data_IF_617698818829
#
_entry.id   IF_617698818829
#
_cell.length_a   1.000
_cell.length_b   1.000
_cell.length_c   1.000
_cell.angle_alpha   90.00
_cell.angle_beta   90.00
_cell.angle_gamma   90.00
#
_symmetry.space_group_name_H-M   'P 1'
#
loop_
_entity.id
_entity.type
_entity.pdbx_description
1 polymer ?
#
# COMPACT_ATOMS: atom_id res chain seq x y z
N UNK A 1 -25.46 -2.67 -0.88
CA UNK A 1 -24.15 -3.66 -0.62
C UNK A 1 -23.90 -4.25 0.77
N UNK A 2 -24.35 -5.21 0.94
CA UNK A 2 -23.31 -5.50 2.46
C UNK A 2 -21.66 -5.53 2.36
N UNK A 3 -21.87 -4.77 3.80
CA UNK A 3 -20.29 -4.67 4.49
C UNK A 3 -19.97 -5.95 3.95
N UNK A 4 -18.42 -6.04 3.15
CA UNK A 4 -18.02 -7.37 3.08
C UNK A 4 -17.32 -7.61 4.94
N UNK A 5 -17.56 -8.65 5.31
CA UNK A 5 -17.02 -9.31 6.95
C UNK A 5 -15.51 -8.65 7.08
N UNK A 6 -15.21 -8.30 8.49
CA UNK A 6 -14.03 -7.79 8.92
C UNK A 6 -13.22 -9.10 10.07
N UNK A 7 -12.53 -9.73 9.13
CA UNK A 7 -11.86 -10.73 9.38
C UNK A 7 -10.41 -10.41 10.47
N UNK A 8 -9.62 -10.95 10.83
CA UNK A 8 -8.36 -11.10 12.15
C UNK A 8 -7.41 -11.92 11.58
N UNK A 9 -6.03 -11.06 11.54
CA UNK A 9 -4.82 -12.51 11.67
C UNK A 9 -3.86 -11.37 12.64
N UNK A 10 -2.86 -12.40 12.99
CA UNK A 10 -2.18 -12.23 14.36
C UNK A 10 -0.90 -11.31 14.20
N UNK A 11 -0.15 -10.36 14.15
CA UNK A 11 0.79 -9.65 13.83
C UNK A 11 2.20 -10.53 14.39
N UNK A 12 3.35 -10.20 14.41
CA UNK A 12 4.39 -11.18 15.62
C UNK A 12 4.43 -10.34 16.50
N UNK A 13 3.68 -9.14 17.25
CA UNK A 13 3.98 -8.66 18.44
C UNK A 13 2.79 -9.13 19.16
N UNK A 14 1.91 -9.58 18.44
CA UNK A 14 0.51 -10.00 19.00
C UNK A 14 -0.28 -9.16 18.95
N UNK A 15 -0.20 -8.12 18.17
CA UNK A 15 -1.25 -6.95 17.74
C UNK A 15 -2.65 -7.84 16.67
N UNK A 16 -4.00 -8.08 16.65
CA UNK A 16 -4.98 -8.43 15.91
C UNK A 16 -5.16 -7.26 14.60
N UNK A 17 -4.74 -7.56 13.94
CA UNK A 17 -4.81 -6.60 12.43
C UNK A 17 -6.11 -7.31 11.57
N UNK A 18 -6.78 -6.39 11.05
CA UNK A 18 -7.89 -6.57 10.17
C UNK A 18 -7.56 -7.10 8.75
N UNK A 19 -8.31 -7.72 8.24
CA UNK A 19 -8.51 -7.50 6.54
C UNK A 19 -10.11 -8.01 6.46
N UNK A 20 -10.20 -7.31 4.94
CA UNK A 20 -11.02 -8.17 4.41
C UNK A 20 -10.87 -8.87 3.03
N UNK A 21 -12.07 -9.81 2.57
CA UNK A 21 -11.62 -10.47 1.42
C UNK A 21 -12.75 -10.62 0.67
N UNK A 22 -12.91 -10.82 -0.32
CA UNK A 22 -13.58 -11.05 -1.53
C UNK A 22 -13.42 -12.02 -2.70
N UNK A 23 -13.94 -13.10 -3.17
CA UNK A 23 -14.07 -13.63 -4.11
C UNK A 23 -13.45 -15.19 -3.60
N UNK A 24 -13.05 -15.93 -4.42
CA UNK A 24 -12.61 -17.27 -4.31
C UNK A 24 -11.60 -17.35 -5.64
N UNK A 25 -10.52 -18.34 -5.34
CA UNK A 25 -9.42 -18.72 -5.97
C UNK A 25 -8.39 -18.35 -6.00
N UNK A 26 -7.56 -18.03 -6.99
CA UNK A 26 -6.13 -17.14 -6.83
C UNK A 26 -6.29 -16.40 -5.90
N UNK A 27 -5.56 -16.31 -4.44
CA UNK A 27 -4.89 -15.28 -3.90
C UNK A 27 -4.24 -14.39 -4.49
N UNK A 28 -4.87 -12.90 -3.79
CA UNK A 28 -4.37 -12.16 -4.55
C UNK A 28 -3.91 -10.63 -3.43
N UNK A 29 -2.87 -10.50 -3.02
CA UNK A 29 -2.94 -9.45 -1.79
C UNK A 29 -3.06 -7.87 -2.19
N UNK A 30 -3.70 -7.16 -1.59
CA UNK A 30 -4.27 -6.08 -2.05
C UNK A 30 -3.32 -5.06 -0.74
N UNK A 31 -2.11 -4.08 -0.81
CA UNK A 31 -1.81 -3.11 0.13
C UNK A 31 -2.35 -1.77 -0.31
N UNK A 32 -3.09 -1.11 0.92
CA UNK A 32 -3.71 0.25 0.40
C UNK A 32 -2.19 1.59 1.04
N UNK A 33 -2.49 2.53 0.22
CA UNK A 33 -1.90 3.70 0.81
C UNK A 33 -1.71 4.15 2.12
N UNK A 34 -0.88 5.10 2.32
CA UNK A 34 -0.56 6.22 3.79
C UNK A 34 -2.49 6.78 3.69
N UNK A 35 -2.90 6.59 4.74
CA UNK A 35 -4.10 7.27 5.22
C UNK A 35 -5.38 6.69 4.45
N UNK A 36 -5.14 5.66 3.78
CA UNK A 36 -6.48 5.08 2.96
C UNK A 36 -6.29 3.68 4.32
N UNK A 37 -7.07 3.03 3.22
CA UNK A 37 -7.95 1.14 3.87
C UNK A 37 -8.07 0.29 3.31
N UNK A 38 -8.11 -0.76 3.59
CA UNK A 38 -8.77 -1.92 2.44
C UNK A 38 -9.99 -1.62 1.31
N UNK A 39 -10.48 -0.60 1.94
CA UNK A 39 -11.99 0.00 1.88
C UNK A 39 -12.01 0.12 0.39
N UNK A 40 -10.67 1.08 0.19
CA UNK A 40 -10.30 1.66 -1.22
C UNK A 40 -10.68 0.75 -2.10
N UNK A 41 -10.12 -0.54 -2.24
CA UNK A 41 -10.07 -1.27 -3.10
C UNK A 41 -11.39 -1.75 -4.12
N UNK A 42 -12.17 -1.83 -2.64
CA UNK A 42 -13.83 -2.39 -2.61
C UNK A 42 -14.36 -1.30 -3.49
N UNK A 43 -14.61 0.13 -2.87
CA UNK A 43 -14.81 1.16 -3.81
C UNK A 43 -14.30 1.49 -4.74
N UNK A 44 -13.19 1.59 -5.38
CA UNK A 44 -12.65 1.43 -7.04
C UNK A 44 -12.99 0.70 -7.61
N UNK A 45 -13.58 -0.71 -7.46
CA UNK A 45 -14.02 -1.48 -8.01
C UNK A 45 -12.93 -2.38 -8.40
N UNK A 46 -11.73 -2.41 -8.05
CA UNK A 46 -10.92 -3.51 -8.77
C UNK A 46 -10.74 -4.73 -7.49
N UNK A 47 -11.25 -4.72 -6.52
CA UNK A 47 -11.11 -6.32 -6.00
C UNK A 47 -12.61 -7.30 -6.30
N UNK A 48 -13.58 -6.28 -6.81
CA UNK A 48 -14.69 -7.10 -7.65
C UNK A 48 -14.80 -7.66 -9.10
N UNK A 49 -13.91 -7.10 -9.72
CA UNK A 49 -13.42 -7.31 -11.51
C UNK A 49 -12.40 -8.14 -10.80
N UNK A 50 -11.49 -8.28 -9.90
CA UNK A 50 -10.66 -9.56 -9.79
C UNK A 50 -11.61 -10.67 -9.22
N UNK A 51 -12.41 -10.33 -8.25
CA UNK A 51 -12.90 -11.50 -7.84
C UNK A 51 -13.85 -12.32 -9.24
N UNK A 52 -14.08 -11.56 -9.71
CA UNK A 52 -15.26 -11.81 -10.85
C UNK A 52 -14.45 -12.75 -11.71
N UNK A 53 -13.34 -12.05 -11.59
CA UNK A 53 -12.20 -13.42 -12.57
C UNK A 53 -11.45 -14.35 -12.02
N UNK A 54 -12.27 -14.54 -11.02
CA UNK A 54 -11.43 -15.81 -10.09
C UNK A 54 -10.63 -15.65 -9.29
N UNK A 55 -9.86 -14.96 -8.73
CA UNK A 55 -9.54 -14.24 -8.02
C UNK A 55 -9.84 -14.19 -6.49
N UNK A 56 -9.07 -14.95 -4.99
CA UNK A 56 -9.78 -14.25 -3.84
C UNK A 56 -8.27 -13.37 -3.53
N UNK A 57 -9.38 -12.29 -2.99
CA UNK A 57 -8.83 -10.90 -3.02
C UNK A 57 -8.65 -10.67 -1.47
N UNK A 58 -7.55 -10.04 -1.12
CA UNK A 58 -7.72 -9.93 -0.02
C UNK A 58 -6.74 -8.75 0.36
N UNK A 59 -7.39 -7.91 1.36
CA UNK A 59 -7.45 -6.60 1.38
C UNK A 59 -7.05 -6.37 3.07
N UNK A 60 -5.44 -6.71 3.35
CA UNK A 60 -5.49 -5.91 4.63
C UNK A 60 -5.62 -4.80 5.50
N UNK A 61 -5.68 -4.13 6.46
CA UNK A 61 -5.88 -3.24 7.05
C UNK A 61 -4.33 -2.93 7.83
N UNK A 62 -3.75 -1.92 7.42
CA UNK A 62 -1.90 -1.55 7.95
C UNK A 62 -2.47 -1.24 9.74
N UNK A 63 -1.62 -1.69 10.33
CA UNK A 63 -1.90 -0.87 12.12
C UNK A 63 -1.45 0.62 11.73
N UNK A 64 -2.46 1.13 12.77
CA UNK A 64 -3.10 2.79 12.30
C UNK A 64 -3.70 3.00 11.51
N UNK A 65 -4.54 1.99 10.60
CA UNK A 65 -5.29 2.35 9.36
C UNK A 65 -6.42 1.54 9.38
N UNK A 66 -7.59 2.17 8.75
CA UNK A 66 -8.65 0.97 8.74
C UNK A 66 -9.36 0.45 10.05
N UNK A 67 -9.55 -0.93 9.93
CA UNK A 67 -10.66 -1.22 11.10
C UNK A 67 -9.23 -1.99 11.90
N UNK A 68 -8.09 -1.79 11.42
CA UNK A 68 -6.90 -2.63 12.59
C UNK A 68 -6.83 -1.44 13.46
N UNK A 69 -5.95 -1.85 14.63
CA UNK A 69 -5.94 -1.11 16.16
C UNK A 69 -5.13 -0.19 15.56
N UNK A 70 -5.10 1.21 16.05
CA UNK A 70 -4.13 2.47 16.12
C UNK A 70 -3.10 2.45 17.63
N UNK A 71 -2.70 2.12 18.02
CA UNK A 71 -1.52 2.07 19.08
C UNK A 71 -1.16 3.69 18.87
N UNK A 72 -0.98 4.06 20.22
CA UNK A 72 -0.35 5.92 20.16
C UNK A 72 1.26 5.64 20.60
N UNK A 73 1.35 3.97 21.10
CA UNK A 73 2.73 3.72 21.71
C UNK A 73 3.78 3.68 20.41
N UNK A 74 4.86 4.60 20.79
CA UNK A 74 6.06 3.91 19.68
C UNK A 74 6.85 2.78 19.36
N UNK A 75 6.25 2.10 20.48
CA UNK A 75 7.32 0.77 20.51
C UNK A 75 6.39 -0.27 19.65
N UNK A 76 5.01 -0.03 19.31
CA UNK A 76 4.21 -1.06 18.46
C UNK A 76 4.51 -0.44 16.82
N UNK A 77 5.61 0.66 16.80
CA UNK A 77 6.01 0.81 15.23
C UNK A 77 7.70 0.68 15.33
N UNK A 78 8.29 -0.55 15.46
CA UNK A 78 9.69 -0.23 15.13
C UNK A 78 9.80 -0.42 13.22
N UNK A 79 11.42 -0.07 13.06
CA UNK A 79 11.44 0.10 11.64
C UNK A 79 11.17 -1.28 10.83
N UNK A 80 10.20 -1.13 9.81
CA UNK A 80 9.90 -2.03 8.85
C UNK A 80 8.61 -2.61 9.33
N UNK A 81 7.84 -2.03 10.46
CA UNK A 81 6.84 -3.21 11.04
C UNK A 81 5.92 -3.61 10.18
N UNK A 82 5.58 -2.24 9.17
CA UNK A 82 4.31 -2.67 8.11
C UNK A 82 4.90 -3.96 7.00
N UNK A 83 6.41 -4.25 7.06
CA UNK A 83 6.38 -5.57 6.06
C UNK A 83 6.69 -6.31 7.02
N UNK A 84 6.93 -6.11 8.35
CA UNK A 84 6.52 -7.65 9.27
C UNK A 84 5.49 -7.97 9.37
N UNK A 85 4.38 -7.07 9.55
CA UNK A 85 2.77 -7.54 9.27
C UNK A 85 2.84 -7.98 8.02
N UNK A 86 2.81 -7.46 6.84
CA UNK A 86 2.57 -7.80 5.48
C UNK A 86 3.11 -9.44 5.44
N UNK A 87 4.56 -9.36 6.05
CA UNK A 87 5.01 -11.33 6.02
C UNK A 87 4.53 -12.04 7.08
N UNK A 88 3.91 -11.59 8.31
CA UNK A 88 3.24 -12.40 8.94
C UNK A 88 1.45 -12.61 8.68
N UNK A 89 1.06 -11.60 7.58
CA UNK A 89 -0.41 -12.01 6.91
C UNK A 89 0.13 -13.00 6.07
N UNK A 90 0.83 -12.87 5.18
CA UNK A 90 0.84 -14.18 4.02
C UNK A 90 1.40 -15.71 4.59
N UNK A 91 2.25 -15.58 5.71
CA UNK A 91 2.52 -16.71 6.22
C UNK A 91 1.17 -17.39 7.22
N UNK A 92 0.35 -16.71 8.04
CA UNK A 92 -0.50 -16.72 8.93
C UNK A 92 -1.66 -17.62 8.17
N UNK A 93 -1.75 -16.84 6.41
CA UNK A 93 -3.02 -17.66 5.47
C UNK A 93 -2.18 -18.73 4.61
N UNK A 94 -1.36 -19.19 4.82
CA UNK A 94 -1.05 -20.11 4.14
C UNK A 94 -0.44 -19.71 2.77
N UNK A 95 -0.03 -19.00 2.18
CA UNK A 95 -0.12 -18.22 0.52
C UNK A 95 0.92 -18.86 0.35
N UNK A 96 1.34 -19.70 -0.60
CA UNK A 96 2.30 -20.40 -1.13
C UNK A 96 2.20 -19.69 -2.58
N UNK A 97 0.83 -19.73 -3.28
CA UNK A 97 0.92 -19.28 -4.75
C UNK A 97 0.28 -17.93 -4.51
N UNK A 98 0.31 -17.04 -4.79
CA UNK A 98 -0.17 -15.39 -4.54
C UNK A 98 0.43 -14.66 -5.73
N UNK A 99 -0.42 -13.12 -5.72
CA UNK A 99 0.15 -12.32 -6.48
C UNK A 99 -0.09 -10.91 -5.35
N UNK A 100 0.64 -10.24 -5.35
CA UNK A 100 1.06 -9.13 -4.67
C UNK A 100 0.87 -7.68 -5.03
N UNK A 101 0.16 -6.90 -4.66
CA UNK A 101 0.12 -5.22 -5.30
C UNK A 101 0.09 -4.67 -3.96
N UNK A 102 0.19 -2.95 -4.46
CA UNK A 102 -0.26 -2.20 -3.71
C UNK A 102 0.31 -0.49 -4.27
N UNK A 103 -0.31 0.41 -3.06
CA UNK A 103 -0.18 1.82 -3.94
C UNK A 103 0.29 2.51 -3.31
N UNK A 104 1.05 3.35 -3.48
CA UNK A 104 1.58 4.60 -2.43
C UNK A 104 3.27 3.79 -1.34
N UNK A 105 2.17 3.93 0.18
CA UNK A 105 2.78 2.94 0.93
C UNK A 105 3.15 1.80 0.82
N UNK A 106 1.90 0.80 0.25
CA UNK A 106 1.59 -0.25 0.24
C UNK A 106 2.15 -0.88 -0.96
N UNK A 107 2.28 -0.19 -2.37
CA UNK A 107 3.68 -0.42 -3.25
C UNK A 107 5.44 -0.56 -2.24
N UNK A 108 5.76 0.22 -1.59
CA UNK A 108 6.47 0.11 -1.18
C UNK A 108 6.55 -1.12 -0.21
N UNK A 109 5.92 -0.97 0.56
CA UNK A 109 5.70 -2.38 1.91
C UNK A 109 5.28 -3.89 1.02
N UNK A 110 5.10 -3.69 -0.55
CA UNK A 110 5.24 -4.85 -1.39
C UNK A 110 6.64 -4.94 -2.00
N UNK A 111 7.27 -4.31 -2.24
CA UNK A 111 8.21 -4.07 -2.88
C UNK A 111 9.48 -4.48 -1.57
N UNK A 112 9.09 -4.16 -0.71
CA UNK A 112 10.48 -4.25 0.55
C UNK A 112 10.03 -5.79 0.99
N UNK A 113 8.75 -6.17 1.20
CA UNK A 113 8.57 -7.43 0.88
C UNK A 113 8.96 -8.64 0.39
N UNK A 114 9.05 -8.43 -0.78
CA UNK A 114 10.06 -9.16 -1.52
C UNK A 114 11.34 -9.51 -1.67
N UNK A 115 12.38 -8.10 -1.32
CA UNK A 115 13.70 -8.16 -1.13
C UNK A 115 13.71 -8.98 0.61
N UNK A 116 13.06 -9.10 1.08
CA UNK A 116 12.74 -9.70 2.72
C UNK A 116 12.46 -11.36 2.46
N UNK A 117 12.23 -11.61 0.75
CA UNK A 117 11.96 -13.11 0.78
C UNK A 117 10.62 -13.13 0.19
N UNK A 118 9.56 -12.85 0.44
CA UNK A 118 8.35 -13.29 -0.03
C UNK A 118 8.68 -13.70 -1.77
N UNK A 119 7.39 -14.14 -2.14
CA UNK A 119 7.70 -15.12 -3.35
C UNK A 119 6.00 -14.98 -4.05
N UNK A 120 5.60 -14.00 -4.08
CA UNK A 120 4.68 -13.51 -5.01
C UNK A 120 4.72 -13.86 -6.41
N UNK A 121 4.00 -14.50 -7.06
CA UNK A 121 3.67 -14.92 -8.61
C UNK A 121 3.69 -13.55 -9.51
N UNK A 122 3.43 -12.29 -9.27
CA UNK A 122 3.30 -11.21 -9.66
C UNK A 122 3.74 -10.40 -9.06
N UNK A 123 4.02 -8.91 -8.97
CA UNK A 123 4.15 -8.18 -8.40
C UNK A 123 3.78 -6.68 -8.80
N UNK A 124 2.49 -5.92 -8.53
CA UNK A 124 2.33 -4.65 -8.90
C UNK A 124 2.53 -3.16 -7.99
N UNK A 125 2.90 -2.54 -8.54
CA UNK A 125 3.71 -1.28 -7.82
C UNK A 125 2.90 0.40 -8.04
N UNK A 126 1.72 0.16 -7.44
CA UNK A 126 0.85 1.52 -8.06
C UNK A 126 1.87 2.71 -7.56
N UNK A 127 1.66 4.27 -7.88
CA UNK A 127 1.97 5.02 -7.04
C UNK A 127 3.07 5.57 -6.63
N UNK A 128 4.30 4.88 -7.38
CA UNK A 128 5.60 5.09 -6.85
C UNK A 128 6.55 5.39 -8.08
N UNK A 129 7.36 6.49 -7.63
CA UNK A 129 8.32 6.70 -8.72
C UNK A 129 9.45 6.44 -7.86
N UNK A 130 11.28 6.83 -7.97
CA UNK A 130 12.47 6.08 -7.96
C UNK A 130 13.26 6.46 -6.07
N UNK A 131 12.38 8.08 -6.89
CA UNK A 131 13.10 8.64 -5.68
C UNK A 131 11.78 8.55 -3.82
N UNK A 132 10.97 8.53 -4.52
CA UNK A 132 9.93 7.90 -3.46
C UNK A 132 10.18 6.47 -2.96
N UNK A 133 10.48 5.94 -3.34
CA UNK A 133 11.10 4.91 -2.44
C UNK A 133 12.60 4.43 -1.93
N UNK A 134 13.29 5.65 -2.24
CA UNK A 134 14.51 5.58 -1.75
C UNK A 134 14.43 6.40 -1.02
N UNK A 135 13.57 7.02 -0.45
CA UNK A 135 13.14 7.85 1.25
C UNK A 135 12.91 7.39 1.88
N UNK A 136 12.71 7.83 3.51
CA UNK A 136 12.16 6.92 4.40
C UNK A 136 10.68 7.84 4.29
N UNK A 137 9.88 7.56 5.76
CA UNK A 137 8.42 7.82 5.65
C UNK A 137 9.05 9.51 6.32
N UNK A 138 9.56 10.58 6.56
CA UNK A 138 10.28 11.27 7.11
C UNK A 138 9.79 12.55 6.10
N UNK A 139 9.66 13.67 6.39
CA UNK A 139 9.40 14.76 5.60
C UNK A 139 8.39 15.09 5.15
N UNK A 140 8.04 15.93 3.78
CA UNK A 140 6.72 16.75 3.48
C UNK A 140 6.08 16.74 4.78
N UNK A 141 4.66 17.49 3.90
CA UNK A 141 3.65 18.16 4.61
C UNK A 141 3.01 17.20 5.52
N UNK A 142 2.66 16.10 4.97
CA UNK A 142 2.23 14.92 6.16
C UNK A 142 2.87 15.06 7.38
N UNK A 143 3.99 14.66 7.20
CA UNK A 143 4.92 14.48 8.30
C UNK A 143 5.11 16.39 9.50
N UNK A 144 5.34 16.94 8.74
CA UNK A 144 5.25 18.30 8.84
C UNK A 144 3.68 18.65 9.89
N UNK A 145 2.71 18.24 9.69
CA UNK A 145 1.14 18.53 10.03
C UNK A 145 1.41 17.27 11.23
N UNK A 146 1.65 15.83 10.71
CA UNK A 146 1.11 15.09 12.11
C UNK A 146 2.16 15.13 13.02
N UNK A 147 3.09 15.90 12.95
CA UNK A 147 4.48 16.09 14.29
C UNK A 147 3.62 16.97 15.03
N UNK A 148 3.09 17.90 14.17
CA UNK A 148 2.28 19.58 14.40
C UNK A 148 1.31 18.90 15.58
N UNK A 149 0.26 18.41 14.94
CA UNK A 149 -0.76 18.03 15.61
C UNK A 149 -0.45 16.67 17.27
N UNK A 150 0.25 16.19 16.87
CA UNK A 150 0.67 15.21 17.50
C UNK A 150 1.61 15.71 19.49
N UNK A 151 2.70 16.97 18.98
CA UNK A 151 2.94 17.83 19.78
C UNK A 151 2.09 19.22 20.49
N UNK A 152 1.27 19.09 19.87
CA UNK A 152 0.17 20.51 20.39
C UNK A 152 0.99 21.78 19.63
N UNK A 153 1.76 21.42 18.69
CA UNK A 153 1.85 22.97 18.06
C UNK A 153 0.83 23.14 16.54
N UNK A 154 0.61 24.45 16.82
CA UNK A 154 -0.21 25.25 15.50
C UNK A 154 0.84 24.77 14.04
N UNK A 155 -0.42 24.20 13.23
CA UNK A 155 -0.05 23.92 12.23
C UNK A 155 -0.38 25.28 11.62
N UNK A 156 1.40 25.47 10.13
CA UNK A 156 1.52 26.43 9.75
C UNK A 156 0.48 26.55 8.88
N UNK A 157 -0.24 27.82 8.28
CA UNK A 157 -0.89 28.34 7.25
C UNK A 157 -1.12 27.58 5.92
N UNK A 158 0.51 27.43 5.54
CA UNK A 158 0.92 26.38 4.16
C UNK A 158 0.21 24.80 4.71
N UNK A 159 0.47 24.88 5.63
CA UNK A 159 -0.47 22.83 5.92
C UNK A 159 -1.42 22.85 6.45
N UNK A 160 -1.94 24.12 5.98
CA UNK A 160 -3.69 23.66 6.49
C UNK A 160 -4.94 22.88 5.82
N UNK A 161 -4.07 22.85 4.63
CA UNK A 161 -5.30 21.98 3.86
C UNK A 161 -4.56 20.37 3.85
N UNK A 162 -3.79 20.08 4.20
CA UNK A 162 -3.18 19.11 4.48
C UNK A 162 -3.83 18.51 6.07
N UNK A 163 -3.79 19.54 7.23
CA UNK A 163 -4.49 19.15 8.62
C UNK A 163 -6.24 19.10 8.66
N UNK A 164 -6.94 19.97 7.63
CA UNK A 164 -8.12 19.78 7.82
C UNK A 164 -8.82 18.73 6.81
N UNK A 165 -7.56 17.79 6.25
CA UNK A 165 -7.68 16.68 5.39
C UNK A 165 -7.77 15.26 6.39
N UNK A 166 -6.33 15.08 7.42
CA UNK A 166 -6.23 14.42 8.03
C UNK A 166 -7.20 14.21 9.19
N UNK A 167 -7.54 15.72 9.83
CA UNK A 167 -8.77 15.53 10.76
C UNK A 167 -9.92 14.70 10.04
N UNK A 168 -10.20 14.87 9.09
CA UNK A 168 -11.12 14.19 8.46
C UNK A 168 -11.14 12.82 7.59
N UNK A 169 -10.08 11.87 7.94
CA UNK A 169 -9.61 10.65 8.19
C UNK A 169 -10.43 9.70 9.24
N UNK A 170 -10.35 10.57 10.34
CA UNK A 170 -11.12 9.84 11.26
C UNK A 170 -9.70 8.96 11.92
N UNK A 171 -8.26 8.90 11.60
CA UNK A 171 -7.38 8.06 12.52
C UNK A 171 -6.64 8.84 13.34
N UNK A 172 -5.89 8.43 14.27
CA UNK A 172 -5.31 8.70 15.47
C UNK A 172 -3.88 9.75 15.24
N UNK A 173 -3.50 10.72 14.42
CA UNK A 173 -2.52 11.25 14.50
C UNK A 173 -1.09 10.73 14.87
N UNK A 174 -1.28 10.47 15.91
CA UNK A 174 -0.25 9.61 17.27
C UNK A 174 0.33 8.46 16.67
N UNK A 175 -0.75 7.51 15.92
CA UNK A 175 -0.65 6.21 15.41
C UNK A 175 0.04 6.42 14.12
N UNK A 176 -0.75 7.39 12.96
CA UNK A 176 -0.19 7.86 11.35
C UNK A 176 1.21 8.40 12.07
N UNK A 177 1.76 8.98 12.72
CA UNK A 177 3.30 9.38 12.95
C UNK A 177 3.72 8.47 12.87
N UNK A 178 3.90 7.90 13.53
CA UNK A 178 4.72 6.09 13.86
C UNK A 178 4.45 5.62 13.08
N UNK A 179 3.34 5.09 12.50
CA UNK A 179 3.68 4.57 10.53
C UNK A 179 4.60 4.95 9.62
N UNK A 180 4.24 6.38 9.62
CA UNK A 180 5.43 7.31 9.05
C UNK A 180 7.19 7.08 9.12
N UNK A 181 7.38 7.29 10.75
CA UNK A 181 8.22 6.86 10.88
C UNK A 181 9.01 5.70 11.38
N UNK A 182 8.27 4.67 11.24
CA UNK A 182 8.53 3.10 10.89
C UNK A 182 9.19 2.45 9.33
N UNK A 183 8.72 3.88 8.33
CA UNK A 183 9.51 3.07 6.51
C UNK A 183 10.80 3.94 6.74
N UNK A 184 11.24 2.51 6.46
CA UNK A 184 13.21 2.91 6.59
C UNK A 184 13.22 3.24 5.04
N UNK A 185 13.96 3.75 4.36
CA UNK A 185 14.82 4.31 3.12
C UNK A 185 15.10 2.68 2.69
N UNK A 186 14.83 2.55 1.28
CA UNK A 186 15.60 1.67 0.28
C UNK A 186 16.19 2.21 -0.64
N UNK A 187 17.35 2.04 -0.05
CA UNK A 187 18.65 2.55 -1.19
C UNK A 187 18.87 1.58 -2.28
N UNK A 188 18.76 0.14 -1.89
CA UNK A 188 19.01 -0.74 -3.10
C UNK A 188 18.02 -1.43 -2.78
N UNK A 189 17.36 -1.20 -4.22
CA UNK A 189 15.93 -1.88 -4.80
C UNK A 189 16.31 -3.54 -5.91
N UNK A 190 15.57 -4.25 -5.55
CA UNK A 190 16.31 -5.88 -5.81
C UNK A 190 15.43 -5.49 -7.46
N UNK A 191 16.50 -6.04 -8.28
CA UNK A 191 16.25 -6.61 -9.58
C UNK A 191 15.05 -7.50 -9.45
N UNK A 192 13.90 -7.66 -10.27
CA UNK A 192 12.84 -8.64 -9.82
C UNK A 192 12.93 -9.84 -11.20
N UNK A 193 12.79 -11.12 -10.69
CA UNK A 193 12.81 -12.18 -11.38
C UNK A 193 11.19 -12.61 -11.73
N UNK A 194 10.50 -11.87 -11.28
CA UNK A 194 8.59 -12.25 -10.77
C UNK A 194 8.29 -11.27 -12.53
N UNK A 195 7.28 -11.57 -12.78
CA UNK A 195 6.32 -10.51 -13.54
C UNK A 195 6.33 -9.38 -12.80
N UNK A 196 6.63 -8.31 -13.34
CA UNK A 196 6.08 -7.10 -12.09
C UNK A 196 5.60 -5.90 -13.16
N UNK A 197 5.05 -4.52 -12.68
CA UNK A 197 4.00 -3.79 -13.37
C UNK A 197 4.47 -2.78 -12.15
N UNK A 198 5.20 -1.42 -13.01
CA UNK A 198 4.66 -0.27 -12.32
C UNK A 198 3.62 0.67 -12.69
N UNK A 199 2.71 1.26 -11.96
CA UNK A 199 1.58 2.02 -12.60
C UNK A 199 1.56 3.56 -11.57
N UNK A 200 1.44 4.52 -12.50
CA UNK A 200 1.33 5.82 -12.22
C UNK A 200 0.40 6.78 -12.74
N UNK A 201 -0.17 7.43 -12.08
CA UNK A 201 -0.74 8.75 -12.75
C UNK A 201 -0.04 9.33 -13.43
N UNK A 202 -0.63 10.03 -14.26
CA UNK A 202 0.14 10.88 -15.47
C UNK A 202 0.50 12.74 -14.93
N UNK A 203 -0.20 12.96 -13.30
CA UNK A 203 0.00 14.02 -13.15
C UNK A 203 0.33 14.22 -11.57
N UNK A 204 0.95 12.86 -11.27
CA UNK A 204 1.39 12.67 -10.01
C UNK A 204 2.90 12.70 -9.77
N UNK A 205 2.93 13.49 -8.73
CA UNK A 205 5.06 13.93 -8.46
C UNK A 205 5.92 12.92 -8.58
N UNK A 206 5.54 11.88 -8.82
CA UNK A 206 6.44 10.71 -8.80
C UNK A 206 6.55 10.21 -10.16
N UNK A 207 5.76 10.56 -10.97
CA UNK A 207 5.71 10.12 -12.46
C UNK A 207 6.76 10.34 -13.20
N UNK A 208 7.41 11.25 -13.29
CA UNK A 208 9.08 11.52 -14.32
C UNK A 208 10.10 10.69 -13.58
N UNK A 209 10.10 10.02 -12.25
CA UNK A 209 11.10 9.35 -11.94
C UNK A 209 10.47 7.57 -11.47
N UNK A 210 9.28 7.12 -12.27
CA UNK A 210 8.53 5.84 -12.33
C UNK A 210 9.06 4.88 -13.22
N UNK A 211 8.88 5.48 -14.51
CA UNK A 211 9.72 4.51 -15.47
C UNK A 211 11.16 4.23 -15.05
N UNK A 212 11.73 5.01 -14.71
CA UNK A 212 13.34 4.78 -14.05
C UNK A 212 13.32 3.80 -12.91
N UNK A 213 12.21 3.62 -12.21
CA UNK A 213 11.95 2.88 -10.92
C UNK A 213 11.64 1.51 -12.18
N UNK A 214 10.61 1.50 -12.71
CA UNK A 214 10.14 0.24 -13.31
C UNK A 214 11.75 -0.74 -14.12
N UNK A 215 12.24 0.13 -14.91
CA UNK A 215 13.75 -0.62 -15.75
C UNK A 215 14.92 -0.93 -14.37
N UNK A 216 14.60 -0.32 -13.47
CA UNK A 216 15.50 -0.56 -12.08
C UNK A 216 15.23 -2.03 -11.69
N UNK A 217 13.90 -2.00 -11.46
CA UNK A 217 13.41 -3.35 -10.63
C UNK A 217 13.47 -4.40 -11.85
N UNK A 218 12.63 -4.15 -12.85
CA UNK A 218 13.30 -4.62 -14.32
C UNK A 218 11.28 -4.94 -14.36
N UNK A 219 10.76 -4.01 -14.40
CA UNK A 219 8.84 -4.04 -14.36
C UNK A 219 8.83 -3.46 -15.44
N UNK A 220 7.25 -4.15 -15.85
CA UNK A 220 6.66 -3.40 -17.08
C UNK A 220 5.81 -1.77 -16.33
N UNK A 221 6.14 -0.80 -17.33
CA UNK A 221 6.03 0.69 -16.56
C UNK A 221 3.94 0.72 -17.65
N UNK A 222 3.21 1.29 -16.74
CA UNK A 222 1.94 2.45 -17.48
C UNK A 222 1.58 3.45 -16.67
N UNK A 223 1.58 4.14 -17.34
CA UNK A 223 0.81 5.39 -17.06
C UNK A 223 -0.74 5.61 -17.01
N UNK A 224 -1.46 5.90 -16.18
CA UNK A 224 -2.78 6.00 -16.29
C UNK A 224 -3.09 7.46 -15.94
N UNK A 225 -4.57 8.09 -16.00
CA UNK A 225 -5.07 9.34 -15.72
C UNK A 225 -5.37 9.89 -14.38
N UNK A 226 -4.75 11.14 -13.25
CA UNK A 226 -4.62 11.45 -12.42
C UNK A 226 -3.73 11.82 -11.71
N UNK A 227 -3.77 12.71 -10.60
CA UNK A 227 -2.74 12.96 -9.37
C UNK A 227 -2.71 11.81 -8.71
N UNK A 228 -1.96 11.55 -8.05
CA UNK A 228 -1.47 10.85 -6.67
C UNK A 228 -2.48 10.03 -6.09
N UNK A 229 -3.87 10.23 -5.74
CA UNK A 229 -5.39 10.38 -5.42
C UNK A 229 -6.17 9.46 -6.27
N UNK A 230 -6.00 10.57 -6.98
CA UNK A 230 -7.19 10.50 -8.28
C UNK A 230 -6.69 9.09 -9.10
N UNK A 231 -5.30 9.03 -9.78
CA UNK A 231 -4.74 7.80 -10.00
C UNK A 231 -5.47 6.67 -9.11
N UNK A 232 -5.25 6.17 -8.15
CA UNK A 232 -5.81 4.64 -7.76
C UNK A 232 -7.22 4.47 -8.26
N UNK A 233 -7.94 5.47 -7.49
CA UNK A 233 -9.60 5.63 -8.04
C UNK A 233 -10.05 5.92 -9.78
N UNK A 234 -8.62 5.78 -10.64
CA UNK A 234 -9.57 6.12 -12.08
C UNK A 234 -9.65 4.27 -12.99
N UNK A 235 -10.78 4.26 -13.71
CA UNK A 235 -10.99 3.01 -14.18
C UNK A 235 -9.31 2.54 -15.19
N UNK A 236 -8.56 3.50 -15.32
CA UNK A 236 -7.72 3.01 -16.21
C UNK A 236 -6.65 2.29 -15.55
N UNK A 237 -6.35 2.39 -14.18
CA UNK A 237 -5.57 2.07 -13.09
C UNK A 237 -6.23 0.49 -12.73
N UNK A 238 -7.64 0.69 -12.97
CA UNK A 238 -8.19 -0.80 -12.59
C UNK A 238 -8.40 -1.53 -13.41
N UNK A 239 -8.12 -0.92 -14.55
CA UNK A 239 -8.24 -2.48 -15.98
C UNK A 239 -6.71 -2.88 -16.24
N UNK A 240 -5.65 -1.80 -15.87
CA UNK A 240 -3.94 -2.43 -15.89
C UNK A 240 -3.92 -3.13 -14.96
N UNK A 241 -4.30 -2.86 -13.78
CA UNK A 241 -4.05 -3.89 -12.65
C UNK A 241 -4.84 -5.39 -13.04
N UNK A 242 -6.39 -5.16 -13.30
CA UNK A 242 -7.05 -6.08 -13.72
C UNK A 242 -6.52 -7.12 -14.84
N UNK A 243 -5.67 -6.65 -16.08
CA UNK A 243 -5.01 -6.93 -17.05
C UNK A 243 -3.57 -7.94 -16.58
N UNK A 244 -2.86 -6.72 -15.44
CA UNK A 244 -2.33 -7.45 -15.14
C UNK A 244 -2.00 -8.65 -14.60
N UNK A 245 -2.73 -8.79 -13.41
CA UNK A 245 -3.51 -9.97 -12.74
C UNK A 245 -3.76 -11.03 -13.78
N UNK A 246 -4.52 -11.17 -14.07
CA UNK A 246 -5.51 -12.19 -14.87
C UNK A 246 -4.67 -12.36 -16.17
N UNK A 247 -3.53 -11.98 -16.46
CA UNK A 247 -2.85 -12.41 -18.17
C UNK A 247 -1.91 -13.56 -18.14
N UNK A 248 -2.09 -14.26 -18.94
CA UNK A 248 -1.74 -15.61 -18.77
C UNK A 248 -0.33 -16.58 -18.26
N UNK A 249 -0.03 -16.80 -18.05
CA UNK A 249 0.95 -17.46 -17.52
C UNK A 249 2.45 -16.62 -18.69
N UNK A 250 3.42 -16.49 -18.33
CA UNK A 250 4.97 -15.45 -18.98
C UNK A 250 5.11 -16.43 -19.31
N UNK A 251 5.22 -17.07 -20.83
CA UNK A 251 6.03 -17.85 -21.40
C UNK A 251 7.74 -17.80 -21.15
#
# INVERSE_FOLDING_TARGET
>A
MTASPVHRFRARDGLELAYRELGEGTPVVLLHGFTSSGEAWLRSGLAAQLAERGFRVLLPDFRGHGASPQPADPARYPPEVLVDDGLAFVEQLGLTEYALGGYSLGARVALRMVARGARPSRLLLGGQGLAAMRRGGGGGPLHRVLTALTEGRTVEPADAQTAHWIARLGADPRALIQVLRSVVPMEDLPALTIPALVVVGSEDAGHADAEPLAELVNAEFASVPGDHYGASAAPEFTAEAVRFFAGGRWN
#
